data_IF_845784552221
#
_entry.id   IF_845784552221
#
_cell.length_a   1.000
_cell.length_b   1.000
_cell.length_c   1.000
_cell.angle_alpha   90.00
_cell.angle_beta   90.00
_cell.angle_gamma   90.00
#
_symmetry.space_group_name_H-M   'P 1'
#
loop_
_entity.id
_entity.type
_entity.pdbx_description
1 polymer ?
#
# COMPACT_ATOMS: atom_id res chain seq x y z
N UNK A 1 -0.83 -20.43 -3.21
CA UNK A 1 -0.81 -18.75 -3.74
C UNK A 1 -1.40 -18.26 -2.56
N UNK A 2 -1.20 -17.55 -2.31
CA UNK A 2 -2.05 -16.51 -1.35
C UNK A 2 -1.94 -15.16 -1.16
N UNK A 3 -2.95 -14.85 -2.22
CA UNK A 3 -3.13 -13.41 -2.37
C UNK A 3 -4.08 -13.19 -1.88
N UNK A 4 -3.03 -12.32 -0.95
CA UNK A 4 -3.93 -10.93 0.14
C UNK A 4 -4.02 -10.13 -0.20
N UNK A 5 -5.16 -9.37 -0.27
CA UNK A 5 -5.89 -8.06 -0.40
C UNK A 5 -6.00 -6.85 0.90
N UNK A 6 -4.96 -5.81 0.59
CA UNK A 6 -5.30 -5.04 1.76
C UNK A 6 -5.30 -3.66 1.12
N UNK A 7 -5.62 -2.68 2.17
CA UNK A 7 -5.66 -1.21 1.20
C UNK A 7 -4.55 -0.31 2.12
N UNK A 8 -3.76 0.24 1.04
CA UNK A 8 -2.76 1.45 1.40
C UNK A 8 -3.88 2.72 2.04
N UNK A 9 -3.36 3.32 3.06
CA UNK A 9 -4.25 4.67 3.56
C UNK A 9 -3.34 5.57 3.81
N UNK A 10 -1.73 5.66 3.79
CA UNK A 10 -1.03 6.56 4.14
C UNK A 10 0.58 5.90 3.79
N UNK A 11 1.56 7.25 4.45
CA UNK A 11 2.85 6.66 4.47
C UNK A 11 2.84 7.21 5.14
N UNK A 12 3.97 6.64 6.06
CA UNK A 12 4.56 7.18 7.65
C UNK A 12 6.30 6.95 7.50
N UNK A 13 7.47 7.31 8.44
CA UNK A 13 8.56 6.70 8.67
C UNK A 13 8.86 6.71 9.89
N UNK A 14 9.82 5.87 10.08
CA UNK A 14 10.51 5.19 11.22
C UNK A 14 11.34 6.14 11.81
N UNK A 15 12.01 6.02 13.24
CA UNK A 15 12.56 6.60 13.56
C UNK A 15 14.15 6.89 13.05
N UNK A 16 14.33 6.27 12.15
CA UNK A 16 15.22 6.24 11.11
C UNK A 16 15.56 6.94 9.89
N UNK A 17 13.68 7.81 9.72
CA UNK A 17 13.49 8.51 8.53
C UNK A 17 13.15 7.07 7.52
N UNK A 18 13.14 5.93 7.92
CA UNK A 18 12.86 4.56 6.78
C UNK A 18 11.38 5.20 6.24
N UNK A 19 10.88 4.93 5.07
CA UNK A 19 9.54 4.65 4.45
C UNK A 19 8.80 3.39 4.73
N UNK A 20 7.77 3.76 5.40
CA UNK A 20 6.83 2.79 5.71
C UNK A 20 5.23 3.42 4.84
N UNK A 21 4.64 2.26 3.86
CA UNK A 21 3.03 2.52 4.14
C UNK A 21 2.34 2.03 5.30
N UNK A 22 0.82 2.77 5.61
CA UNK A 22 0.44 2.36 6.71
C UNK A 22 -0.65 1.46 6.04
N UNK A 23 -1.14 0.26 6.10
CA UNK A 23 -1.92 -0.65 5.45
C UNK A 23 -2.69 -0.80 6.28
N UNK A 24 -4.27 -0.64 5.85
CA UNK A 24 -5.75 -1.39 6.56
C UNK A 24 -5.49 -2.57 6.28
N UNK A 25 -5.29 -3.57 6.96
CA UNK A 25 -5.65 -5.11 7.54
C UNK A 25 -7.15 -5.61 7.28
N UNK A 26 -7.62 -6.69 6.96
CA UNK A 26 -8.85 -7.23 7.50
C UNK A 26 -9.18 -8.52 8.99
N UNK A 27 -7.95 -8.26 9.82
CA UNK A 27 -8.07 -9.52 10.32
C UNK A 27 -8.62 -9.15 12.08
N UNK A 28 -10.11 -7.83 11.93
CA UNK A 28 -9.71 -7.20 13.12
C UNK A 28 -8.81 -6.40 14.27
N UNK A 29 -8.98 -5.80 15.46
CA UNK A 29 -8.61 -4.91 15.80
C UNK A 29 -8.57 -5.37 17.10
N UNK A 30 -9.51 -6.51 17.47
CA UNK A 30 -8.92 -7.10 18.70
C UNK A 30 -7.84 -7.96 19.18
N UNK A 31 -7.13 -7.96 19.96
CA UNK A 31 -5.79 -8.41 20.26
C UNK A 31 -4.87 -8.38 19.05
N UNK A 32 -4.57 -7.23 18.27
CA UNK A 32 -4.18 -6.92 16.94
C UNK A 32 -3.59 -5.42 17.23
N UNK A 33 -1.92 -5.23 17.27
CA UNK A 33 -1.40 -3.74 17.05
C UNK A 33 -2.25 -2.79 16.28
N UNK A 34 -1.65 -1.50 16.62
CA UNK A 34 -1.90 -0.38 16.17
C UNK A 34 -3.32 -0.54 15.33
N UNK A 35 -4.57 -0.67 16.16
CA UNK A 35 -5.90 -0.74 15.42
C UNK A 35 -6.02 -1.91 14.34
N UNK A 36 -5.18 -2.97 14.75
CA UNK A 36 -5.29 -3.67 13.28
C UNK A 36 -4.27 -3.14 12.20
N UNK A 37 -3.72 -2.13 11.72
CA UNK A 37 -3.24 -1.66 10.69
C UNK A 37 -1.53 -2.35 10.64
N UNK A 38 -0.99 -2.66 10.06
CA UNK A 38 0.42 -3.30 9.02
C UNK A 38 0.95 -1.91 8.92
N UNK A 39 2.33 -1.80 9.41
CA UNK A 39 3.39 -1.30 8.73
C UNK A 39 4.46 -1.58 7.44
N UNK A 40 4.05 -1.43 6.26
CA UNK A 40 4.80 -2.76 5.34
C UNK A 40 5.88 -1.74 4.50
N UNK A 41 7.15 -1.98 4.89
CA UNK A 41 8.52 -1.38 3.99
C UNK A 41 8.05 -1.19 2.81
N UNK A 42 9.04 -0.18 2.47
CA UNK A 42 9.05 0.28 0.97
C UNK A 42 9.57 -0.94 -0.01
N UNK A 43 10.29 -1.87 0.88
CA UNK A 43 11.02 -2.86 0.07
C UNK A 43 10.19 -3.90 0.12
N UNK A 44 9.70 -4.24 0.75
CA UNK A 44 8.56 -5.81 0.67
C UNK A 44 7.31 -4.93 -0.03
N UNK A 45 6.76 -4.13 -0.47
CA UNK A 45 5.71 -3.81 -1.51
C UNK A 45 6.50 -3.67 -2.58
N UNK A 46 7.68 -3.52 -3.01
CA UNK A 46 8.04 -3.42 -4.36
C UNK A 46 8.54 -5.14 -4.58
N UNK A 47 9.09 -5.70 -3.73
CA UNK A 47 8.83 -6.83 -3.90
C UNK A 47 8.00 -8.29 -4.39
N UNK A 48 7.02 -7.64 -3.29
CA UNK A 48 5.78 -8.71 -2.93
C UNK A 48 4.25 -7.92 -3.38
N UNK A 49 4.08 -7.00 -3.73
CA UNK A 49 2.80 -6.58 -4.76
C UNK A 49 2.68 -7.26 -6.16
N UNK A 50 1.61 -7.95 -6.16
CA UNK A 50 1.05 -8.44 -7.84
C UNK A 50 0.60 -7.72 -8.40
N UNK A 51 -0.37 -6.90 -7.75
CA UNK A 51 -1.22 -6.11 -8.58
C UNK A 51 -1.58 -4.84 -7.77
N UNK A 52 -2.35 -3.47 -7.94
CA UNK A 52 -3.02 -2.72 -7.52
C UNK A 52 -4.03 -2.29 -8.12
N UNK A 53 -5.24 -1.46 -7.46
CA UNK A 53 -6.46 -1.17 -8.00
C UNK A 53 -6.14 0.26 -7.39
N UNK A 54 -6.73 1.06 -8.58
CA UNK A 54 -6.51 2.99 -7.89
C UNK A 54 -7.45 3.66 -9.15
N UNK A 55 -8.10 4.64 -8.26
CA UNK A 55 -8.54 5.64 -9.48
C UNK A 55 -7.99 5.82 -10.30
N UNK A 56 -8.33 6.22 -11.95
CA UNK A 56 -7.56 6.84 -12.68
C UNK A 56 -6.82 8.08 -12.60
N UNK A 57 -7.51 8.88 -12.02
CA UNK A 57 -6.69 10.03 -11.13
C UNK A 57 -5.55 9.92 -10.55
N UNK A 58 -5.89 9.16 -9.91
CA UNK A 58 -4.26 9.25 -8.81
C UNK A 58 -2.72 8.50 -9.84
N UNK A 59 -3.16 8.38 -11.14
CA UNK A 59 -2.41 8.09 -12.18
C UNK A 59 -1.30 9.27 -12.22
N UNK A 60 0.27 9.56 -12.15
CA UNK A 60 0.75 10.31 -12.64
C UNK A 60 0.40 10.57 -14.65
N UNK A 61 0.23 11.98 -14.42
CA UNK A 61 -0.54 12.59 -16.08
C UNK A 61 0.91 11.37 -17.29
N UNK A 62 2.01 11.55 -17.03
CA UNK A 62 3.02 11.01 -17.90
C UNK A 62 2.66 9.20 -18.51
N UNK A 63 2.36 8.46 -16.80
CA UNK A 63 2.02 7.40 -16.85
C UNK A 63 0.74 6.94 -17.63
N UNK A 64 -0.19 7.78 -16.98
CA UNK A 64 -1.63 7.70 -18.07
C UNK A 64 -1.51 7.71 -19.28
N UNK A 65 -0.67 8.63 -19.71
CA UNK A 65 -0.67 9.03 -21.48
C UNK A 65 0.07 7.64 -21.84
N UNK A 66 1.56 7.16 -21.29
CA UNK A 66 1.89 5.38 -21.73
C UNK A 66 0.90 4.41 -21.93
N UNK A 67 -0.17 4.30 -21.06
CA UNK A 67 -1.11 3.67 -20.83
C UNK A 67 -2.69 3.88 -21.40
N UNK A 68 -2.44 4.77 -22.08
CA UNK A 68 -3.54 5.49 -23.45
C UNK A 68 -5.02 5.26 -22.35
N UNK A 69 -4.70 5.65 -21.00
CA UNK A 69 -6.03 6.50 -20.27
C UNK A 69 -6.22 7.41 -20.20
N UNK A 70 -7.45 7.77 -20.70
CA UNK A 70 -8.01 9.48 -21.06
C UNK A 70 -8.18 10.04 -19.53
#
# INVERSE_FOLDING_TARGET
>A
TDDHLMHITGITKDQNGTKYYITKNSWGTKDRGHEGYVYMSESYVRAKTISILMHHDALPKSIGKKLAMR
#
